data_IF_990843108261
#
_entry.id   IF_990843108261
#
_cell.length_a   1.000
_cell.length_b   1.000
_cell.length_c   1.000
_cell.angle_alpha   90.00
_cell.angle_beta   90.00
_cell.angle_gamma   90.00
#
_symmetry.space_group_name_H-M   'P 1'
#
loop_
_entity.id
_entity.type
_entity.pdbx_description
1 polymer ?
#
# COMPACT_ATOMS: atom_id res chain seq x y z
N UNK A 1 -13.14 24.90 -12.81
CA UNK A 1 -11.79 24.23 -12.15
C UNK A 1 -12.17 24.01 -11.00
N UNK A 2 -12.60 22.82 -10.19
CA UNK A 2 -13.08 22.26 -8.81
C UNK A 2 -13.23 20.87 -8.85
N UNK A 3 -13.59 19.94 -10.09
CA UNK A 3 -13.75 18.53 -10.14
C UNK A 3 -12.56 17.95 -9.92
N UNK A 4 -11.44 18.07 -10.22
CA UNK A 4 -10.22 16.93 -10.77
C UNK A 4 -9.85 16.41 -9.02
N UNK A 5 -10.03 17.53 -8.26
CA UNK A 5 -9.80 17.22 -6.59
C UNK A 5 -10.58 17.10 -5.78
N UNK A 6 -11.97 16.48 -6.17
CA UNK A 6 -13.28 16.39 -5.51
C UNK A 6 -12.97 15.01 -4.85
N UNK A 7 -13.64 14.87 -4.16
CA UNK A 7 -13.90 13.30 -3.19
C UNK A 7 -14.42 11.88 -4.36
N UNK A 8 -14.71 12.87 -5.16
CA UNK A 8 -15.19 11.56 -5.95
C UNK A 8 -14.08 11.19 -7.12
N UNK A 9 -13.39 11.97 -7.62
CA UNK A 9 -12.32 12.27 -8.40
C UNK A 9 -11.24 11.00 -7.77
N UNK A 10 -11.22 11.37 -6.18
CA UNK A 10 -10.50 10.41 -5.42
C UNK A 10 -10.56 9.28 -5.00
N UNK A 11 -12.00 8.90 -5.09
CA UNK A 11 -13.01 7.40 -4.69
C UNK A 11 -12.52 6.88 -6.37
N UNK A 12 -12.49 7.14 -7.54
CA UNK A 12 -12.32 6.83 -8.69
C UNK A 12 -10.77 6.46 -8.75
N UNK A 13 -9.83 7.24 -8.26
CA UNK A 13 -8.30 7.16 -8.73
C UNK A 13 -7.91 5.79 -7.80
N UNK A 14 -8.81 5.40 -6.34
CA UNK A 14 -8.20 5.02 -5.45
C UNK A 14 -9.08 3.62 -6.04
N UNK A 15 -10.13 3.14 -6.40
CA UNK A 15 -10.91 2.27 -7.23
C UNK A 15 -9.69 1.54 -8.69
N UNK A 16 -9.33 2.66 -8.96
CA UNK A 16 -8.28 1.86 -10.12
C UNK A 16 -7.00 1.39 -9.48
N UNK A 17 -6.78 2.07 -8.43
CA UNK A 17 -5.28 1.69 -8.15
C UNK A 17 -5.84 0.02 -7.02
N UNK A 18 -6.97 -0.28 -6.63
CA UNK A 18 -7.57 -1.46 -5.96
C UNK A 18 -7.44 -2.50 -6.88
N UNK A 19 -8.20 -2.08 -8.61
CA UNK A 19 -8.48 -3.25 -9.27
C UNK A 19 -7.12 -3.56 -10.41
N UNK A 20 -6.12 -2.39 -9.77
CA UNK A 20 -4.76 -2.22 -10.77
C UNK A 20 -4.03 -3.50 -10.33
N UNK A 21 -3.67 -3.24 -8.36
CA UNK A 21 -3.08 -3.87 -7.80
C UNK A 21 -3.66 -5.50 -7.24
N UNK A 22 -5.10 -5.80 -7.57
CA UNK A 22 -5.84 -6.65 -7.63
C UNK A 22 -5.74 -7.65 -8.50
N UNK A 23 -5.33 -7.40 -9.68
CA UNK A 23 -4.48 -8.28 -10.79
C UNK A 23 -3.56 -8.75 -10.44
N UNK A 24 -2.70 -7.90 -9.77
CA UNK A 24 -0.95 -8.35 -9.68
C UNK A 24 -1.07 -9.19 -8.31
N UNK A 25 -1.58 -9.00 -7.15
CA UNK A 25 -1.38 -9.52 -6.19
C UNK A 25 -2.24 -10.53 -6.04
N UNK A 26 -2.99 -10.93 -6.40
CA UNK A 26 -4.87 -11.61 -6.04
C UNK A 26 -5.17 -11.16 -4.52
N UNK A 27 -5.81 -9.79 -4.48
CA UNK A 27 -6.22 -8.96 -3.41
C UNK A 27 -7.32 -9.82 -2.69
N UNK A 28 -7.54 -10.35 -1.88
CA UNK A 28 -8.44 -11.24 -1.40
C UNK A 28 -9.59 -10.16 0.14
N UNK A 29 -10.61 -9.57 -0.14
CA UNK A 29 -11.17 -8.80 0.89
C UNK A 29 -11.65 -9.19 2.37
N UNK A 30 -11.11 -8.48 3.36
CA UNK A 30 -11.15 -8.92 4.90
C UNK A 30 -12.50 -9.60 5.11
N UNK A 31 -13.75 -8.48 4.32
CA UNK A 31 -15.22 -9.10 4.83
C UNK A 31 -15.65 -8.69 3.36
N UNK A 32 -17.16 -9.34 3.66
CA UNK A 32 -17.96 -9.35 2.07
C UNK A 32 -18.66 -8.20 1.97
N UNK A 33 -18.87 -7.22 3.18
CA UNK A 33 -19.56 -5.68 3.07
C UNK A 33 -18.15 -4.85 3.10
N UNK A 34 -17.29 -4.49 1.96
CA UNK A 34 -16.71 -3.74 2.22
C UNK A 34 -16.85 -2.00 1.86
N UNK A 35 -17.25 -1.35 3.68
CA UNK A 35 -16.66 0.04 3.77
C UNK A 35 -15.62 0.42 3.68
N UNK A 36 -15.30 1.64 3.62
CA UNK A 36 -14.21 2.40 3.51
C UNK A 36 -13.72 2.63 5.48
N UNK A 37 -12.49 2.42 5.54
CA UNK A 37 -11.63 2.08 4.83
C UNK A 37 -11.90 0.45 3.76
N UNK A 38 -11.31 0.67 2.97
CA UNK A 38 -11.37 -1.44 2.61
C UNK A 38 -9.96 -1.96 2.56
N UNK A 39 -10.32 -2.93 2.97
CA UNK A 39 -8.91 -3.73 3.30
C UNK A 39 -9.07 -4.95 2.65
N UNK A 40 -7.52 -5.44 1.90
CA UNK A 40 -7.75 -6.41 1.38
C UNK A 40 -6.67 -7.22 1.82
N UNK A 41 -6.24 -8.56 1.99
CA UNK A 41 -5.08 -9.68 2.05
C UNK A 41 -4.35 -10.14 0.96
N UNK A 42 -3.52 -10.09 1.12
CA UNK A 42 -2.60 -10.93 -0.60
C UNK A 42 -1.42 -11.66 0.65
N UNK A 43 -1.21 -12.80 0.12
CA UNK A 43 0.51 -13.19 0.09
C UNK A 43 1.07 -12.74 -0.82
N UNK A 44 2.65 -12.46 0.12
CA UNK A 44 3.59 -12.08 -1.51
C UNK A 44 4.81 -12.04 -1.13
N UNK A 45 5.61 -13.58 -1.54
CA UNK A 45 6.81 -13.83 -0.95
C UNK A 45 6.38 -14.74 -0.40
N UNK A 46 7.09 -14.72 1.00
CA UNK A 46 7.56 -14.97 2.04
C UNK A 46 6.32 -14.60 3.62
N UNK A 47 5.79 -13.76 3.18
CA UNK A 47 4.52 -13.15 4.35
C UNK A 47 3.26 -13.00 3.94
N UNK A 48 2.46 -12.93 4.66
CA UNK A 48 0.97 -12.15 4.43
C UNK A 48 1.03 -10.82 4.69
N UNK A 49 -0.10 -10.05 4.10
CA UNK A 49 -0.26 -8.46 3.86
C UNK A 49 -1.33 -8.11 3.78
N UNK A 50 -1.87 -7.38 4.80
CA UNK A 50 -2.70 -6.47 4.47
C UNK A 50 -2.56 -5.25 3.97
N UNK A 51 -3.28 -4.81 2.86
CA UNK A 51 -3.70 -3.54 2.09
C UNK A 51 -4.49 -2.93 3.00
N UNK A 52 -4.81 -1.11 3.03
CA UNK A 52 -5.72 -0.88 3.48
C UNK A 52 -5.75 0.62 2.38
N UNK A 53 -6.92 1.16 2.07
CA UNK A 53 -7.13 2.00 0.61
C UNK A 53 -8.23 2.90 1.62
N UNK A 54 -8.24 4.24 2.09
CA UNK A 54 -8.69 5.40 2.34
C UNK A 54 -9.65 5.53 1.51
N UNK A 55 -11.19 5.95 1.54
CA UNK A 55 -11.73 7.16 0.58
C UNK A 55 -10.96 8.37 0.37
N UNK A 56 -10.44 8.86 1.16
CA UNK A 56 -9.47 10.29 0.72
C UNK A 56 -8.05 9.54 -0.11
N UNK A 57 -8.30 8.52 -0.64
CA UNK A 57 -7.21 8.06 -1.60
C UNK A 57 -5.67 8.15 -0.92
N UNK A 58 -5.73 7.24 0.11
CA UNK A 58 -4.46 6.54 0.72
C UNK A 58 -4.25 5.47 0.34
N UNK A 59 -3.26 4.40 0.31
CA UNK A 59 -2.92 3.32 0.33
C UNK A 59 -1.78 3.02 1.41
N UNK A 60 -1.96 1.84 2.09
CA UNK A 60 -0.94 1.44 3.07
C UNK A 60 -0.92 0.61 2.98
N UNK A 61 0.37 -0.56 3.02
CA UNK A 61 0.74 -1.72 3.45
C UNK A 61 1.25 -1.96 4.53
N UNK A 62 0.72 -3.19 5.29
CA UNK A 62 0.79 -3.59 6.63
C UNK A 62 1.18 -5.21 6.40
N UNK A 63 1.97 -5.30 7.71
CA UNK A 63 2.58 -6.70 7.97
C UNK A 63 1.14 -7.34 8.37
N UNK A 64 0.97 -9.01 8.12
CA UNK A 64 0.03 -9.57 8.80
C UNK A 64 0.78 -10.71 9.76
N UNK A 65 1.94 -10.28 10.30
CA UNK A 65 2.73 -10.96 10.98
C UNK A 65 2.81 -11.10 12.32
N UNK A 66 2.29 -12.45 13.35
CA UNK A 66 2.49 -12.02 15.15
C UNK A 66 3.75 -11.75 15.73
N UNK A 67 5.00 -12.44 14.48
CA UNK A 67 6.12 -12.17 15.56
C UNK A 67 7.02 -11.19 15.49
N UNK A 68 6.45 -9.50 15.25
CA UNK A 68 7.21 -8.61 15.04
C UNK A 68 6.80 -7.70 16.19
N UNK A 69 7.45 -7.36 17.33
CA UNK A 69 7.39 -6.02 17.96
C UNK A 69 7.06 -4.93 17.16
N UNK A 70 7.23 -4.86 16.48
CA UNK A 70 7.21 -3.60 15.42
C UNK A 70 5.68 -3.59 14.52
N UNK A 71 4.48 -4.98 15.01
CA UNK A 71 3.37 -5.34 14.23
C UNK A 71 2.13 -4.11 13.73
N UNK A 72 2.71 -2.66 13.51
CA UNK A 72 1.90 -1.61 13.28
C UNK A 72 2.32 -0.92 12.42
N UNK A 73 3.97 -0.77 12.21
CA UNK A 73 4.71 0.21 11.38
C UNK A 73 4.08 -0.61 9.72
N UNK A 74 3.47 0.51 9.08
CA UNK A 74 3.53 0.03 7.20
C UNK A 74 5.19 -0.64 6.89
N UNK A 75 4.84 -1.21 5.91
CA UNK A 75 6.09 -1.59 4.92
C UNK A 75 5.85 -0.30 4.16
N UNK A 76 4.77 -0.36 3.20
CA UNK A 76 4.41 0.99 2.00
C UNK A 76 3.57 1.68 2.25
N UNK A 77 4.23 2.93 1.80
CA UNK A 77 2.41 4.10 2.28
C UNK A 77 2.24 5.19 0.94
N UNK A 78 1.56 5.33 0.26
CA UNK A 78 1.29 6.34 -0.95
C UNK A 78 0.57 7.08 -0.49
N UNK A 79 0.16 8.18 -0.95
CA UNK A 79 -1.43 9.07 -0.64
C UNK A 79 -1.10 9.81 -2.31
N UNK A 80 -2.63 10.27 -2.30
CA UNK A 80 -3.06 11.23 -3.98
C UNK A 80 -2.97 12.13 -3.12
N UNK A 81 -2.02 13.12 -3.74
CA UNK A 81 -1.72 14.50 -3.35
C UNK A 81 -2.05 15.40 -4.59
N UNK A 82 -2.83 17.01 -4.97
CA UNK A 82 -3.23 17.36 -6.06
C UNK A 82 -2.19 18.01 -6.50
N UNK A 83 -1.33 17.94 -7.95
CA UNK A 83 -0.33 18.59 -7.88
C UNK A 83 -0.95 19.79 -8.86
N UNK A 84 -0.26 21.19 -8.86
CA UNK A 84 -0.85 22.40 -8.92
C UNK A 84 -0.06 22.60 -10.24
N UNK A 85 0.66 21.76 -10.84
CA UNK A 85 1.06 22.23 -12.16
C UNK A 85 0.82 21.37 -13.35
N UNK A 86 0.53 20.10 -12.41
CA UNK A 86 -0.47 19.55 -14.06
C UNK A 86 -1.46 19.59 -13.65
N UNK A 87 -2.65 20.22 -12.42
CA UNK A 87 -3.99 20.20 -12.02
C UNK A 87 -4.67 18.82 -12.34
N UNK A 88 -3.68 17.97 -11.81
CA UNK A 88 -4.42 15.94 -11.69
C UNK A 88 -3.74 15.82 -10.34
N UNK A 89 -4.39 14.79 -10.24
CA UNK A 89 -4.45 14.00 -8.86
C UNK A 89 -3.04 12.62 -8.79
N UNK A 90 -2.41 12.86 -8.34
CA UNK A 90 -1.25 11.81 -8.43
C UNK A 90 -0.84 11.14 -7.02
N UNK A 91 -0.19 9.90 -7.39
CA UNK A 91 -0.13 9.19 -6.29
C UNK A 91 1.77 9.30 -5.50
N UNK A 92 2.00 9.94 -4.29
CA UNK A 92 3.05 10.68 -3.94
C UNK A 92 3.60 9.38 -2.63
N UNK A 93 4.96 9.76 -2.33
CA UNK A 93 5.63 9.01 -0.95
C UNK A 93 5.26 9.94 0.16
N UNK A 94 5.18 10.01 0.68
CA UNK A 94 5.77 10.89 2.27
C UNK A 94 6.39 11.62 1.61
N UNK A 95 7.61 11.87 1.19
CA UNK A 95 8.48 12.60 0.62
C UNK A 95 8.27 13.86 -0.30
N UNK A 96 6.99 13.42 -1.10
CA UNK A 96 6.49 14.30 -1.94
C UNK A 96 7.23 13.96 -3.21
N UNK A 97 8.04 12.38 -3.55
CA UNK A 97 7.73 11.65 -4.72
C UNK A 97 6.56 11.35 -5.42
N UNK A 98 6.54 11.70 -6.76
CA UNK A 98 5.38 10.83 -7.74
C UNK A 98 5.65 9.66 -7.63
N UNK A 99 4.89 8.71 -7.94
CA UNK A 99 4.87 7.79 -8.03
C UNK A 99 3.94 7.20 -9.43
N UNK A 100 4.38 7.85 -10.71
CA UNK A 100 3.60 7.16 -11.63
C UNK A 100 4.99 7.00 -12.67
N UNK A 101 4.83 6.16 -13.56
CA UNK A 101 3.07 5.30 -13.87
C UNK A 101 2.61 4.41 -13.00
N UNK A 102 1.76 3.64 -13.31
CA UNK A 102 1.10 3.22 -11.78
C UNK A 102 1.94 1.59 -11.95
N UNK A 103 2.65 1.33 -13.04
CA UNK A 103 3.20 0.09 -12.38
C UNK A 103 4.57 0.06 -11.72
N UNK A 104 5.11 1.54 -11.32
CA UNK A 104 6.39 2.01 -10.63
C UNK A 104 5.84 1.67 -9.27
N UNK A 105 4.45 1.84 -8.88
CA UNK A 105 4.19 1.37 -7.46
C UNK A 105 3.76 -0.53 -7.13
N UNK A 106 3.83 -1.16 -8.00
CA UNK A 106 4.18 -2.58 -8.26
C UNK A 106 5.42 -2.57 -7.65
N UNK A 107 6.30 -1.46 -8.66
CA UNK A 107 8.04 -2.35 -8.64
C UNK A 107 8.72 -1.33 -6.96
N UNK A 108 8.13 -0.66 -6.89
CA UNK A 108 8.20 0.15 -5.01
C UNK A 108 7.42 -0.94 -4.12
N UNK A 109 6.61 -0.95 -4.52
CA UNK A 109 5.75 -2.10 -3.47
C UNK A 109 6.47 -3.76 -3.15
N UNK A 110 7.11 -3.91 -4.29
CA UNK A 110 7.59 -5.62 -3.86
C UNK A 110 9.24 -4.92 -3.97
N UNK A 111 9.78 -4.13 -3.79
CA UNK A 111 10.93 -3.42 -3.52
C UNK A 111 10.78 -3.10 -2.05
N UNK A 112 9.95 -2.33 -1.36
CA UNK A 112 9.49 -2.42 0.03
C UNK A 112 9.11 -3.42 1.06
N UNK A 113 8.42 -4.41 0.35
CA UNK A 113 8.40 -6.02 1.03
C UNK A 113 9.96 -6.69 0.94
N UNK A 114 10.59 -6.46 0.04
CA UNK A 114 11.80 -7.16 -0.23
C UNK A 114 12.95 -6.97 1.09
N UNK A 115 12.71 -5.44 1.17
CA UNK A 115 14.08 -4.99 2.03
C UNK A 115 13.13 -5.32 3.70
N UNK A 116 11.73 -5.20 3.88
CA UNK A 116 11.04 -5.42 4.84
C UNK A 116 11.45 -7.41 5.45
N UNK A 117 11.29 -8.23 4.92
CA UNK A 117 11.54 -9.46 4.82
C UNK A 117 12.23 -9.78 5.05
N UNK A 118 13.65 -9.24 4.42
CA UNK A 118 14.90 -9.25 5.00
C UNK A 118 15.74 -8.87 6.09
N UNK A 119 15.04 -7.72 6.81
CA UNK A 119 15.32 -7.14 7.74
C UNK A 119 14.88 -7.99 8.95
N UNK A 120 13.54 -8.32 8.65
CA UNK A 120 12.83 -9.82 9.52
C UNK A 120 13.66 -10.92 9.78
N UNK A 121 14.37 -11.61 8.52
CA UNK A 121 15.15 -13.00 8.54
C UNK A 121 16.35 -12.18 9.53
N UNK A 122 17.13 -11.26 9.27
CA UNK A 122 18.10 -10.26 9.64
C UNK A 122 18.26 -10.42 11.41
N UNK A 123 16.69 -10.47 12.10
CA UNK A 123 16.65 -10.05 13.46
C UNK A 123 16.66 -11.75 13.39
N UNK A 124 16.11 -12.54 12.94
CA UNK A 124 15.70 -13.58 13.21
C UNK A 124 17.28 -15.03 13.39
N UNK A 125 17.99 -14.18 13.51
CA UNK A 125 19.36 -14.70 14.18
C UNK A 125 20.13 -14.53 15.49
N UNK A 126 19.50 -14.36 16.44
CA UNK A 126 19.80 -13.62 17.12
C UNK A 126 18.93 -14.74 18.34
N UNK A 127 18.25 -15.53 18.57
CA UNK A 127 18.66 -16.61 19.53
C UNK A 127 18.38 -18.11 19.24
N UNK A 128 19.66 -18.51 19.13
CA UNK A 128 20.57 -19.81 19.09
C UNK A 128 21.63 -20.37 19.33
N UNK A 129 21.95 -20.65 20.85
CA UNK A 129 23.26 -21.18 21.65
C UNK A 129 23.39 -19.59 22.33
N UNK A 130 23.58 -19.92 23.59
CA UNK A 130 23.94 -21.63 24.50
C UNK A 130 22.59 -21.74 26.01
#
# INVERSE_FOLDING_TARGET
MKDQNSLQARIRITETLISFLGKEFRLTPESESQEWPRSFNFEFKNGSYRSVFSLFGSFTLLPLNDKSAAGNSPVYYISLNFDAESDELVWTEPDGQHVQPMEKITEKLERAVSVYETEITDVGWGESGT
#
